data_IF_758149684347
#
_entry.id   IF_758149684347
#
_cell.length_a   1.000
_cell.length_b   1.000
_cell.length_c   1.000
_cell.angle_alpha   90.00
_cell.angle_beta   90.00
_cell.angle_gamma   90.00
#
_symmetry.space_group_name_H-M   'P 1'
#
loop_
_entity.id
_entity.type
_entity.pdbx_description
1 polymer ?
#
# COMPACT_ATOMS: atom_id res chain seq x y z
N UNK A 1 -37.49 33.15 11.95
CA UNK A 1 -36.76 31.83 12.46
C UNK A 1 -35.86 31.56 11.29
N UNK A 2 -34.85 31.62 11.63
CA UNK A 2 -33.73 31.05 10.60
C UNK A 2 -33.14 30.13 10.84
N UNK A 3 -33.47 28.52 10.63
CA UNK A 3 -32.55 27.21 10.43
C UNK A 3 -32.27 27.15 9.04
N UNK A 4 -30.99 27.40 8.88
CA UNK A 4 -30.35 26.58 8.14
C UNK A 4 -29.00 27.60 7.81
N UNK A 5 -28.14 26.94 8.91
CA UNK A 5 -26.53 26.85 8.77
C UNK A 5 -26.21 25.64 9.31
N UNK A 6 -26.85 24.58 8.23
CA UNK A 6 -26.09 23.43 8.31
C UNK A 6 -24.28 23.42 7.54
N UNK A 7 -23.48 23.57 8.80
CA UNK A 7 -21.96 23.90 8.71
C UNK A 7 -21.57 22.76 7.82
N UNK A 8 -21.24 23.12 6.51
CA UNK A 8 -20.60 22.08 5.82
C UNK A 8 -19.36 21.58 6.18
N UNK A 9 -19.47 20.05 7.30
CA UNK A 9 -18.33 19.32 7.53
C UNK A 9 -17.10 19.80 6.77
N UNK A 10 -16.25 20.33 6.89
CA UNK A 10 -15.03 20.65 5.98
C UNK A 10 -14.50 18.87 6.00
N UNK A 11 -14.22 18.83 4.48
CA UNK A 11 -13.79 17.19 4.47
C UNK A 11 -12.37 17.72 4.73
N UNK A 12 -12.05 16.42 5.79
CA UNK A 12 -11.31 15.74 6.00
C UNK A 12 -10.12 15.22 4.66
N UNK A 13 -8.99 16.39 5.04
CA UNK A 13 -7.90 15.36 3.73
C UNK A 13 -7.08 14.98 4.35
N UNK A 14 -7.01 13.63 3.57
CA UNK A 14 -6.02 12.41 3.99
C UNK A 14 -4.98 12.16 2.96
N UNK A 15 -3.64 12.28 3.10
CA UNK A 15 -2.29 11.97 2.21
C UNK A 15 -2.42 9.86 1.80
N UNK A 16 -2.44 10.19 0.65
CA UNK A 16 -2.51 8.92 0.58
C UNK A 16 -0.66 8.43 -0.42
N UNK A 17 -0.28 7.62 0.74
CA UNK A 17 1.84 7.57 0.24
C UNK A 17 1.73 6.67 -0.67
N UNK A 18 0.92 6.72 -2.50
CA UNK A 18 1.03 5.83 -3.15
C UNK A 18 1.12 6.36 -4.25
N UNK A 19 1.67 6.04 -5.35
CA UNK A 19 1.77 7.06 -6.82
C UNK A 19 1.00 6.06 -7.55
N UNK A 20 -0.01 4.58 -7.05
CA UNK A 20 -0.58 3.80 -7.78
C UNK A 20 -1.80 4.15 -8.27
N UNK A 21 -2.28 4.74 -9.00
CA UNK A 21 -3.68 4.75 -9.57
C UNK A 21 -4.78 4.40 -9.81
N UNK A 22 -4.83 2.96 -9.96
CA UNK A 22 -5.49 1.36 -9.05
C UNK A 22 -5.79 1.87 -7.42
N UNK A 23 -4.90 2.08 -6.80
CA UNK A 23 -4.99 2.29 -5.19
C UNK A 23 -5.69 3.76 -5.09
N UNK A 24 -5.09 4.73 -6.00
CA UNK A 24 -5.77 5.72 -5.67
C UNK A 24 -7.18 5.69 -5.80
N UNK A 25 -7.90 5.32 -6.69
CA UNK A 25 -9.27 5.37 -7.17
C UNK A 25 -10.14 4.42 -6.24
N UNK A 26 -9.39 2.80 -5.82
CA UNK A 26 -10.02 2.69 -4.78
C UNK A 26 -10.49 2.79 -3.50
N UNK A 27 -9.11 3.43 -2.76
CA UNK A 27 -9.34 3.67 -1.66
C UNK A 27 -10.45 5.54 -1.77
N UNK A 28 -10.52 6.52 -2.47
CA UNK A 28 -10.98 7.34 -2.86
C UNK A 28 -12.49 6.92 -3.15
N UNK A 29 -12.93 5.49 -3.83
CA UNK A 29 -14.24 5.36 -3.70
C UNK A 29 -14.84 4.55 -2.32
N UNK A 30 -13.83 4.05 -1.29
CA UNK A 30 -14.19 3.95 -0.15
C UNK A 30 -14.59 4.90 0.59
N UNK A 31 -13.88 5.98 0.26
CA UNK A 31 -13.44 6.86 2.01
C UNK A 31 -14.35 8.21 1.42
N UNK A 32 -15.32 8.23 0.27
CA UNK A 32 -15.66 9.05 -0.03
C UNK A 32 -17.20 9.60 0.40
N UNK A 33 -17.65 8.29 0.67
CA UNK A 33 -18.89 8.48 2.17
C UNK A 33 -18.78 9.01 3.27
N UNK A 34 -17.51 9.04 3.38
CA UNK A 34 -16.76 9.41 4.89
C UNK A 34 -16.48 11.07 4.95
N UNK A 35 -16.76 11.55 3.95
CA UNK A 35 -16.30 13.07 3.44
C UNK A 35 -14.72 13.21 3.60
N UNK A 36 -14.23 12.15 2.85
CA UNK A 36 -12.41 11.91 3.38
C UNK A 36 -12.05 12.20 1.97
N UNK A 37 -11.09 13.75 1.73
CA UNK A 37 -10.89 14.12 0.38
C UNK A 37 -9.14 12.97 0.53
N UNK A 38 -9.34 12.08 -0.45
CA UNK A 38 -7.91 11.44 -0.58
C UNK A 38 -6.91 12.18 -1.42
N UNK A 39 -5.85 12.47 -1.28
CA UNK A 39 -5.24 13.19 -1.92
C UNK A 39 -3.58 12.63 -1.94
N UNK A 40 -3.40 12.33 -3.53
CA UNK A 40 -2.36 11.41 -3.90
C UNK A 40 -0.72 12.20 -3.34
N UNK A 41 0.28 11.80 -3.01
CA UNK A 41 1.35 11.97 -2.57
C UNK A 41 1.58 12.89 -3.50
N UNK A 42 2.20 12.59 -4.65
CA UNK A 42 2.83 12.92 -6.18
C UNK A 42 1.44 14.76 -6.39
N UNK A 43 0.45 14.79 -6.11
CA UNK A 43 -0.06 16.01 -6.21
C UNK A 43 0.68 17.12 -5.44
N UNK A 44 0.89 16.45 -3.83
CA UNK A 44 1.54 17.41 -3.06
C UNK A 44 3.15 17.73 -3.88
N UNK A 45 4.15 16.98 -4.70
CA UNK A 45 4.90 17.02 -4.99
C UNK A 45 6.44 16.46 -3.67
N UNK A 46 5.36 15.20 -3.08
CA UNK A 46 5.92 14.43 -2.49
C UNK A 46 6.70 13.21 -3.18
N UNK A 47 7.83 12.69 -2.63
CA UNK A 47 8.82 11.37 -3.16
C UNK A 47 8.44 10.39 -2.62
N UNK A 48 8.40 9.48 -3.06
CA UNK A 48 8.78 7.93 -2.19
C UNK A 48 9.48 7.64 -1.10
N UNK A 49 9.25 7.07 0.11
CA UNK A 49 9.88 6.97 1.11
C UNK A 49 10.30 6.06 0.76
N UNK A 50 11.56 5.39 1.12
CA UNK A 50 12.13 4.17 1.49
C UNK A 50 11.64 3.17 1.91
N UNK A 51 11.87 2.10 1.41
CA UNK A 51 10.83 0.72 2.17
C UNK A 51 12.68 -0.73 2.36
N UNK A 52 13.30 0.08 3.88
CA UNK A 52 14.42 -0.52 4.10
C UNK A 52 13.88 -1.71 5.09
N UNK A 53 12.48 -2.08 5.30
CA UNK A 53 12.41 -2.97 6.50
C UNK A 53 11.85 -4.47 6.00
N UNK A 54 12.17 -5.01 6.97
CA UNK A 54 12.24 -6.80 6.69
C UNK A 54 10.26 -7.04 6.73
N UNK A 55 9.27 -6.36 6.93
CA UNK A 55 8.11 -6.59 7.42
C UNK A 55 7.06 -5.21 6.66
N UNK A 56 6.30 -5.82 6.17
CA UNK A 56 4.98 -4.61 5.57
C UNK A 56 4.40 -3.79 6.53
N UNK A 57 4.30 -4.24 7.83
CA UNK A 57 3.69 -3.01 8.71
C UNK A 57 4.98 -2.21 8.78
N UNK A 58 6.30 -2.06 9.38
CA UNK A 58 7.07 -1.53 9.65
C UNK A 58 7.40 -0.88 7.80
N UNK A 59 7.43 -0.99 7.23
CA UNK A 59 7.25 -0.13 5.62
C UNK A 59 6.33 0.37 5.41
N UNK A 60 4.81 0.12 5.77
CA UNK A 60 3.71 0.93 5.51
C UNK A 60 3.91 2.05 6.55
N UNK A 61 4.46 1.63 7.96
CA UNK A 61 4.30 2.66 8.82
C UNK A 61 5.26 4.04 8.56
N UNK A 62 6.57 3.41 8.00
CA UNK A 62 7.75 4.62 7.55
C UNK A 62 7.11 5.52 6.15
N UNK A 63 6.23 4.67 5.60
CA UNK A 63 5.82 5.57 4.42
C UNK A 63 4.61 6.46 5.30
N UNK A 64 4.05 6.11 5.73
CA UNK A 64 3.02 6.93 6.48
C UNK A 64 3.20 8.20 7.23
N UNK A 65 4.73 7.92 7.68
CA UNK A 65 4.98 8.51 8.71
C UNK A 65 5.61 9.78 7.47
N UNK A 66 6.50 9.25 6.56
CA UNK A 66 6.92 10.07 5.43
C UNK A 66 6.40 11.21 4.84
N UNK A 67 4.96 10.68 4.46
CA UNK A 67 4.19 11.31 4.22
C UNK A 67 3.69 12.45 4.88
N UNK A 68 2.72 11.83 5.66
CA UNK A 68 2.58 13.16 7.00
C UNK A 68 3.19 14.02 7.13
N UNK A 69 4.68 13.56 7.54
CA UNK A 69 5.57 14.82 7.95
C UNK A 69 5.59 15.85 6.88
N UNK A 70 6.08 15.66 5.90
CA UNK A 70 5.87 16.35 4.40
C UNK A 70 4.90 16.81 4.07
N UNK A 71 3.14 16.62 4.06
CA UNK A 71 2.37 16.77 4.26
C UNK A 71 1.77 18.02 5.18
N UNK A 72 2.10 17.65 6.57
CA UNK A 72 1.42 18.16 7.74
C UNK A 72 0.12 18.14 7.73
N UNK A 73 -0.45 16.90 7.26
CA UNK A 73 -1.98 16.23 6.96
C UNK A 73 -1.64 14.65 7.56
N UNK A 74 -2.81 14.09 8.09
CA UNK A 74 -3.01 12.98 7.89
C UNK A 74 -2.84 11.63 6.85
N UNK A 75 -2.47 10.76 6.90
CA UNK A 75 -1.35 10.32 5.88
C UNK A 75 -2.15 8.39 6.04
N UNK A 76 -2.09 7.71 4.91
CA UNK A 76 -2.82 6.94 4.48
C UNK A 76 -1.65 5.75 3.86
N UNK A 77 -0.96 4.77 3.80
CA UNK A 77 0.47 4.05 3.10
C UNK A 77 -0.34 2.74 3.22
N UNK A 78 0.14 1.88 2.25
CA UNK A 78 -0.03 0.56 2.40
C UNK A 78 1.45 -0.09 2.10
N UNK A 79 1.60 -1.09 2.41
CA UNK A 79 2.63 -1.91 1.81
C UNK A 79 2.46 -3.54 1.71
N UNK A 80 2.23 -4.61 0.70
CA UNK A 80 2.14 -5.29 -0.31
C UNK A 80 2.40 -6.09 -0.84
N UNK A 81 2.37 -7.57 -0.37
CA UNK A 81 2.78 -8.34 -1.57
C UNK A 81 2.51 -9.81 -1.36
N UNK A 82 2.65 -10.74 -2.61
CA UNK A 82 3.01 -11.81 -2.74
C UNK A 82 3.91 -12.95 -1.44
N UNK A 83 3.16 -14.16 -0.68
CA UNK A 83 4.07 -14.86 -0.05
C UNK A 83 4.09 -16.02 -0.29
N UNK A 84 4.89 -16.82 -0.87
CA UNK A 84 5.04 -18.31 -1.34
C UNK A 84 5.62 -19.60 -0.06
N UNK A 85 4.86 -20.28 0.30
CA UNK A 85 4.93 -21.33 1.29
C UNK A 85 6.04 -21.85 0.97
N UNK A 86 6.13 -22.61 -0.28
CA UNK A 86 7.43 -23.30 -0.66
C UNK A 86 8.25 -22.62 -0.61
N UNK A 87 8.51 -21.19 -0.49
CA UNK A 87 9.96 -19.96 -0.42
C UNK A 87 9.93 -19.53 0.97
N UNK A 88 9.39 -19.98 1.94
CA UNK A 88 9.59 -19.26 3.29
C UNK A 88 9.44 -18.32 3.13
N UNK A 89 7.95 -18.02 2.83
CA UNK A 89 7.46 -16.08 2.76
C UNK A 89 7.95 -15.49 1.43
N UNK A 90 8.95 -15.61 0.71
CA UNK A 90 9.64 -14.94 -0.46
C UNK A 90 7.87 -14.80 -1.64
N UNK A 91 8.40 -14.08 -2.24
CA UNK A 91 8.80 -12.63 -2.29
C UNK A 91 8.67 -11.56 -1.09
N UNK A 92 7.52 -11.54 -0.37
CA UNK A 92 7.15 -10.87 0.47
C UNK A 92 6.98 -9.25 0.53
N UNK A 93 8.29 -8.50 1.31
CA UNK A 93 8.23 -7.11 1.12
C UNK A 93 8.87 -6.91 -0.29
N UNK A 94 9.43 -8.05 -1.08
CA UNK A 94 10.02 -7.53 -2.50
C UNK A 94 9.29 -8.39 -3.21
N UNK A 95 8.35 -8.69 -3.71
CA UNK A 95 7.10 -8.62 -4.46
C UNK A 95 7.38 -7.74 -5.68
N UNK A 96 7.52 -6.29 -5.46
CA UNK A 96 7.60 -5.88 -6.77
C UNK A 96 9.07 -5.65 -7.11
N UNK A 97 10.15 -5.82 -7.07
CA UNK A 97 11.23 -6.43 -7.49
C UNK A 97 12.33 -7.41 -7.43
N UNK A 98 11.42 -8.78 -7.12
CA UNK A 98 11.68 -9.91 -6.24
C UNK A 98 12.82 -10.84 -7.67
N UNK A 99 12.93 -10.16 -8.93
CA UNK A 99 13.83 -10.41 -10.38
C UNK A 99 14.63 -9.02 -10.39
N UNK A 100 14.29 -8.37 -9.48
CA UNK A 100 15.33 -7.10 -10.04
C UNK A 100 14.38 -5.49 -10.38
N UNK A 101 15.38 -4.48 -9.81
CA UNK A 101 14.67 -3.37 -10.38
C UNK A 101 14.55 -2.63 -11.81
N UNK A 102 15.18 -3.38 -12.32
CA UNK A 102 15.50 -2.76 -13.98
C UNK A 102 14.33 -2.28 -14.66
N UNK A 103 13.92 -1.60 -15.96
CA UNK A 103 13.01 -1.37 -16.65
C UNK A 103 11.47 -1.24 -15.81
N UNK A 104 10.45 -1.36 -16.74
CA UNK A 104 9.36 -1.01 -16.43
C UNK A 104 8.19 -1.47 -15.16
N UNK A 105 7.71 -1.26 -15.29
CA UNK A 105 6.88 -1.86 -14.35
C UNK A 105 6.02 -3.68 -14.96
N UNK A 106 5.65 -2.96 -16.51
CA UNK A 106 5.20 -4.53 -16.95
C UNK A 106 6.46 -5.61 -16.50
N UNK A 107 7.59 -5.15 -17.42
CA UNK A 107 8.52 -6.11 -17.55
C UNK A 107 9.32 -6.71 -16.38
N UNK A 108 9.35 -5.76 -15.27
CA UNK A 108 9.83 -6.65 -13.83
C UNK A 108 8.46 -7.64 -13.20
N UNK A 109 7.12 -7.00 -13.44
CA UNK A 109 6.06 -7.89 -12.84
C UNK A 109 6.35 -9.52 -14.27
N UNK A 110 6.36 -9.05 -15.16
CA UNK A 110 7.10 -10.56 -15.74
C UNK A 110 7.74 -11.68 -15.92
N UNK A 111 9.15 -10.63 -15.09
CA UNK A 111 10.13 -11.24 -14.90
C UNK A 111 10.24 -12.15 -13.11
N UNK A 112 9.30 -11.10 -12.59
CA UNK A 112 9.31 -11.73 -10.63
C UNK A 112 7.79 -13.01 -11.32
N UNK A 113 6.88 -12.79 -11.76
CA UNK A 113 6.16 -14.06 -12.51
C UNK A 113 7.19 -15.23 -12.90
N UNK A 114 8.29 -15.08 -13.56
CA UNK A 114 9.00 -16.67 -13.86
C UNK A 114 9.90 -16.73 -13.09
N UNK A 115 10.49 -15.87 -11.95
CA UNK A 115 11.54 -16.22 -11.33
C UNK A 115 10.56 -17.19 -10.27
N UNK A 116 9.18 -16.60 -10.01
CA UNK A 116 8.28 -17.66 -8.71
C UNK A 116 8.05 -18.88 -9.56
N UNK A 117 7.67 -18.69 -10.53
CA UNK A 117 7.10 -20.18 -11.80
C UNK A 117 8.04 -21.22 -11.71
N UNK A 118 9.40 -20.28 -11.87
CA UNK A 118 11.08 -21.51 -11.86
C UNK A 118 11.07 -22.35 -10.73
N UNK A 119 10.81 -21.60 -9.42
CA UNK A 119 11.33 -21.95 -8.08
C UNK A 119 10.35 -22.54 -7.29
N UNK A 120 8.74 -22.19 -7.70
CA UNK A 120 7.80 -23.18 -6.97
C UNK A 120 7.52 -24.57 -8.07
N UNK A 121 8.02 -25.67 -7.54
CA UNK A 121 7.78 -26.88 -8.08
C UNK A 121 7.14 -28.06 -7.30
N UNK A 122 6.73 -27.83 -6.03
CA UNK A 122 5.40 -28.48 -5.48
C UNK A 122 4.34 -28.39 -4.76
N UNK A 123 4.72 -27.67 -3.71
CA UNK A 123 3.70 -26.73 -2.50
C UNK A 123 3.58 -25.22 -3.48
N UNK A 124 2.33 -24.84 -4.49
CA UNK A 124 1.98 -24.24 -4.59
C UNK A 124 0.82 -22.75 -3.94
N UNK A 125 1.27 -23.59 -2.55
CA UNK A 125 0.14 -22.16 -1.63
C UNK A 125 1.09 -21.24 -1.34
N UNK A 126 0.24 -19.89 -1.74
CA UNK A 126 0.42 -19.00 -1.23
C UNK A 126 -0.29 -18.03 -1.16
N UNK A 127 -0.10 -16.78 -0.95
CA UNK A 127 -1.34 -15.99 -0.52
C UNK A 127 -0.66 -14.44 -0.59
N UNK A 128 -1.71 -13.15 -0.78
CA UNK A 128 -1.41 -12.09 -0.84
C UNK A 128 -1.45 -11.48 0.69
N UNK A 129 -0.42 -10.53 0.99
CA UNK A 129 -0.49 -9.91 2.39
C UNK A 129 -0.65 -8.28 1.73
N UNK A 130 -1.77 -7.14 2.48
CA UNK A 130 -1.85 -6.18 2.45
C UNK A 130 -2.09 -5.68 4.07
N UNK A 131 -0.79 -5.19 4.48
CA UNK A 131 -0.88 -3.99 5.32
C UNK A 131 -1.24 -2.55 5.54
N UNK A 132 -2.17 -1.79 5.90
CA UNK A 132 -2.42 -0.61 5.62
C UNK A 132 -2.40 0.34 6.98
N UNK A 133 -1.58 1.21 7.22
CA UNK A 133 -1.79 2.19 8.32
C UNK A 133 -1.71 3.67 7.93
N UNK A 134 -2.35 4.33 8.68
CA UNK A 134 -3.08 4.92 8.83
C UNK A 134 -2.35 6.28 9.92
N UNK A 135 -1.67 7.34 10.23
CA UNK A 135 -1.86 8.27 10.98
C UNK A 135 -2.44 9.65 10.62
N UNK A 136 -2.75 10.45 12.31
CA UNK A 136 -2.99 11.35 12.30
C UNK A 136 -2.47 12.69 11.88
N UNK A 137 -1.18 12.17 12.52
CA UNK A 137 -0.02 12.98 12.11
C UNK A 137 1.51 12.31 12.68
N UNK A 138 2.72 13.01 11.85
CA UNK A 138 3.56 11.94 12.09
C UNK A 138 4.21 11.24 13.18
N UNK A 139 3.88 11.56 14.49
CA UNK A 139 4.39 11.24 15.60
C UNK A 139 2.66 10.95 16.27
N UNK A 140 1.80 10.41 15.31
CA UNK A 140 1.10 9.48 16.07
C UNK A 140 1.19 8.24 16.96
N UNK A 141 1.04 8.20 18.37
CA UNK A 141 0.80 7.05 19.02
C UNK A 141 0.92 6.18 18.73
N UNK A 142 -0.38 6.33 18.36
CA UNK A 142 -1.78 5.06 18.12
C UNK A 142 -1.97 4.98 16.70
N UNK A 143 -1.09 4.87 15.52
CA UNK A 143 -1.37 4.20 14.52
C UNK A 143 -3.06 3.59 14.53
N UNK A 144 -3.96 3.67 13.47
CA UNK A 144 -4.50 2.70 12.75
C UNK A 144 -3.85 1.87 11.44
N UNK A 145 -4.27 0.51 12.12
CA UNK A 145 -3.44 -0.62 11.42
C UNK A 145 -4.16 -1.49 10.71
N UNK A 146 -4.64 -2.38 10.20
CA UNK A 146 -5.09 -3.38 9.00
C UNK A 146 -4.82 -3.77 8.43
N UNK A 147 -4.93 -5.49 8.44
CA UNK A 147 -4.34 -6.51 7.29
C UNK A 147 -5.33 -6.65 7.05
N UNK A 148 -5.01 -7.35 5.86
CA UNK A 148 -5.77 -8.45 4.74
C UNK A 148 -4.62 -9.28 4.36
N UNK A 149 -5.10 -10.77 4.15
CA UNK A 149 -4.53 -11.31 4.05
C UNK A 149 -5.76 -12.25 2.63
N UNK A 150 -5.34 -12.43 1.33
CA UNK A 150 -5.86 -13.74 0.06
C UNK A 150 -5.14 -14.58 0.08
N UNK A 151 -5.63 -15.45 0.36
CA UNK A 151 -4.78 -16.59 0.51
C UNK A 151 -5.28 -17.64 -0.77
N UNK A 152 -4.48 -18.44 -1.84
CA UNK A 152 -4.89 -18.69 -2.90
C UNK A 152 -3.44 -19.89 -3.28
N UNK A 153 -3.18 -20.35 -4.26
CA UNK A 153 -2.05 -20.58 -4.99
C UNK A 153 -1.20 -20.41 -6.22
N UNK A 154 -0.26 -20.42 -6.08
CA UNK A 154 0.40 -20.16 -7.96
C UNK A 154 0.27 -21.32 -9.02
N UNK A 155 -0.56 -20.15 -10.04
CA UNK A 155 -0.51 -21.02 -11.48
C UNK A 155 0.39 -21.73 -11.65
N UNK A 156 0.05 -22.40 -12.89
CA UNK A 156 1.19 -23.31 -13.55
C UNK A 156 1.70 -22.47 -14.56
N UNK A 157 0.90 -21.28 -14.87
CA UNK A 157 1.35 -20.76 -16.52
C UNK A 157 0.99 -19.40 -15.91
N UNK A 158 1.55 -17.95 -16.55
CA UNK A 158 0.81 -16.76 -16.24
C UNK A 158 -0.12 -16.70 -16.61
#
# INVERSE_FOLDING_TARGET
MDRASASRARAVKLVLASNNPGKLREIGALLAPWSIEVVPQSALGLGEADEPHASFLENALAKARHASRAAGLPALADDSGLCVDALGGEPGVHSSYYAGREGGREARDARNNEKILLNVRQNRKAYYCCVMVMLRHPEDPRPLVAEGIWRGEIARAP
#
